data_IF_601122355237
#
_entry.id   IF_601122355237
#
_cell.length_a   1.000
_cell.length_b   1.000
_cell.length_c   1.000
_cell.angle_alpha   90.00
_cell.angle_beta   90.00
_cell.angle_gamma   90.00
#
_symmetry.space_group_name_H-M   'P 1'
#
loop_
_entity.id
_entity.type
_entity.pdbx_description
1 polymer ?
#
# COMPACT_ATOMS: atom_id res chain seq x y z
N UNK A 1 -15.64 -10.43 10.08
CA UNK A 1 -16.63 -10.06 10.84
C UNK A 1 -17.09 -8.81 10.84
N UNK A 2 -16.07 -7.55 11.52
CA UNK A 2 -16.59 -6.37 11.48
C UNK A 2 -16.79 -5.17 10.25
N UNK A 3 -16.86 -6.11 8.98
CA UNK A 3 -17.03 -5.19 7.32
C UNK A 3 -18.83 -5.74 7.13
N UNK A 4 -18.99 -6.94 7.95
CA UNK A 4 -20.64 -7.07 7.83
C UNK A 4 -21.32 -6.76 8.17
N UNK A 5 -20.98 -6.26 9.65
CA UNK A 5 -21.41 -5.16 10.55
C UNK A 5 -21.50 -3.63 10.45
N UNK A 6 -20.77 -3.28 9.51
CA UNK A 6 -20.22 -1.92 9.21
C UNK A 6 -20.82 -1.83 8.09
N UNK A 7 -20.97 -2.55 6.73
CA UNK A 7 -21.52 -2.08 5.74
C UNK A 7 -22.85 -2.85 5.60
N UNK A 8 -23.37 -4.11 6.59
CA UNK A 8 -24.48 -4.29 5.69
C UNK A 8 -24.17 -6.20 5.75
N UNK A 9 -25.46 -6.65 5.00
CA UNK A 9 -25.60 -8.21 4.41
C UNK A 9 -24.11 -8.51 2.90
N UNK A 10 -23.52 -9.52 2.78
CA UNK A 10 -23.03 -9.92 1.71
C UNK A 10 -24.03 -9.52 0.32
N UNK A 11 -23.40 -8.76 -0.51
CA UNK A 11 -24.16 -8.70 -1.91
C UNK A 11 -25.56 -7.23 -1.51
N UNK A 12 -25.12 -6.23 -0.30
CA UNK A 12 -26.29 -5.53 -0.19
C UNK A 12 -25.35 -4.27 -1.33
N UNK A 13 -26.32 -3.14 -1.45
CA UNK A 13 -25.71 -1.72 -2.27
C UNK A 13 -24.49 -1.76 -1.33
N UNK A 14 -24.82 -1.53 -0.31
CA UNK A 14 -24.05 -0.70 0.82
C UNK A 14 -22.56 -1.28 0.75
N UNK A 15 -22.63 -2.67 1.41
CA UNK A 15 -21.91 -3.79 0.93
C UNK A 15 -20.64 -3.63 0.18
N UNK A 16 -21.21 -3.52 -1.22
CA UNK A 16 -20.66 -3.91 -2.48
C UNK A 16 -19.84 -2.51 -2.71
N UNK A 17 -20.53 -1.10 -2.64
CA UNK A 17 -19.55 -0.08 -3.02
C UNK A 17 -18.50 0.15 -1.86
N UNK A 18 -18.93 -0.36 -0.29
CA UNK A 18 -17.81 -0.21 1.06
C UNK A 18 -16.86 -1.12 0.42
N UNK A 19 -16.99 -2.41 -0.28
CA UNK A 19 -16.27 -3.16 -0.52
C UNK A 19 -14.90 -2.71 -1.88
N UNK A 20 -15.56 -1.73 -2.97
CA UNK A 20 -14.98 -1.63 -3.56
C UNK A 20 -14.25 -0.20 -3.72
N UNK A 21 -14.59 0.69 -2.82
CA UNK A 21 -13.84 1.25 -1.98
C UNK A 21 -12.68 0.62 -1.23
N UNK A 22 -12.75 -0.58 -0.73
CA UNK A 22 -11.62 -1.32 0.31
C UNK A 22 -10.82 -1.27 -1.05
N UNK A 23 -11.15 -2.32 -2.08
CA UNK A 23 -9.51 -2.65 -3.10
C UNK A 23 -9.19 -1.55 -3.57
N UNK A 24 -9.89 -0.24 -4.22
CA UNK A 24 -9.36 0.70 -4.85
C UNK A 24 -8.19 1.20 -3.76
N UNK A 25 -8.58 1.85 -2.14
CA UNK A 25 -7.41 1.99 -1.13
C UNK A 25 -6.55 0.95 -0.90
N UNK A 26 -6.80 -0.13 -1.02
CA UNK A 26 -6.23 -1.23 -0.49
C UNK A 26 -4.83 -1.48 -1.54
N UNK A 27 -5.11 -1.44 -3.01
CA UNK A 27 -4.23 -1.06 -3.91
C UNK A 27 -3.27 -0.28 -4.20
N UNK A 28 -4.12 0.90 -3.97
CA UNK A 28 -2.96 2.33 -3.78
C UNK A 28 -2.14 2.12 -2.42
N UNK A 29 -2.53 1.74 -1.27
CA UNK A 29 -1.60 1.91 -0.20
C UNK A 29 -0.96 0.49 -0.29
N UNK A 30 -0.89 -0.62 -0.98
CA UNK A 30 0.04 -1.52 -1.35
C UNK A 30 1.37 -1.17 -2.00
N UNK A 31 0.71 -0.40 -3.17
CA UNK A 31 1.75 0.40 -4.05
C UNK A 31 2.61 1.66 -3.39
N UNK A 32 2.02 2.54 -2.56
CA UNK A 32 2.37 3.58 -1.10
C UNK A 32 3.87 2.32 -0.79
N UNK A 33 3.02 1.58 0.01
CA UNK A 33 4.13 0.50 1.04
C UNK A 33 5.06 0.01 0.40
N UNK A 34 4.66 -0.35 -0.99
CA UNK A 34 6.01 -1.35 -2.03
C UNK A 34 7.05 0.26 -2.31
N UNK A 35 6.74 1.34 -3.23
CA UNK A 35 7.67 2.41 -3.08
C UNK A 35 8.31 2.69 -1.70
N UNK A 36 7.75 3.37 -1.32
CA UNK A 36 8.42 4.26 0.16
C UNK A 36 8.85 3.09 1.50
N UNK A 37 8.78 1.55 0.91
CA UNK A 37 9.33 0.61 1.99
C UNK A 37 9.06 0.94 3.45
N UNK A 38 7.61 1.11 3.37
CA UNK A 38 6.95 1.64 4.86
C UNK A 38 7.00 0.65 5.40
N UNK A 39 7.06 0.34 7.27
CA UNK A 39 7.34 -0.58 7.64
C UNK A 39 6.66 -0.55 8.72
N UNK A 40 6.36 -1.30 9.96
CA UNK A 40 5.77 -1.47 11.01
C UNK A 40 4.45 -1.33 10.47
N UNK A 41 3.74 -2.19 9.66
CA UNK A 41 2.79 -2.24 9.20
C UNK A 41 1.73 -3.42 9.75
N UNK A 42 0.99 -2.80 11.38
CA UNK A 42 0.20 -4.00 11.98
C UNK A 42 -1.30 -3.45 12.06
N UNK A 43 -2.38 -3.93 12.61
CA UNK A 43 -3.53 -3.45 12.67
C UNK A 43 -3.62 -2.33 13.31
N UNK A 44 -3.35 -1.90 14.24
CA UNK A 44 -2.80 -0.26 14.79
C UNK A 44 -2.92 0.78 13.74
N UNK A 45 -2.36 0.22 12.45
CA UNK A 45 -1.83 1.68 11.70
C UNK A 45 -2.73 1.36 10.44
N UNK A 46 -3.59 0.39 10.31
CA UNK A 46 -4.50 0.37 9.35
C UNK A 46 -5.77 0.86 9.83
N UNK A 47 -6.16 1.68 9.54
CA UNK A 47 -8.01 2.23 9.66
C UNK A 47 -8.64 1.96 8.93
N UNK A 48 -10.52 1.68 9.02
CA UNK A 48 -11.20 1.80 8.17
C UNK A 48 -11.94 3.05 7.90
N UNK A 49 -12.38 3.41 7.04
CA UNK A 49 -13.30 4.71 7.27
C UNK A 49 -14.77 4.19 7.27
N UNK A 50 -15.94 5.52 7.66
CA UNK A 50 -17.14 4.95 7.32
C UNK A 50 -17.88 4.59 6.06
N UNK A 51 -16.71 4.72 4.80
CA UNK A 51 -17.17 4.66 3.04
C UNK A 51 -16.89 2.98 3.14
N UNK A 52 -15.38 2.46 4.14
CA UNK A 52 -15.03 1.32 3.59
C UNK A 52 -13.50 1.86 3.01
N UNK A 53 -13.07 2.56 2.60
CA UNK A 53 -11.52 2.41 2.43
C UNK A 53 -10.39 2.02 3.29
N UNK A 54 -9.62 1.77 3.15
CA UNK A 54 -8.37 1.17 4.18
C UNK A 54 -7.60 2.50 4.05
N UNK A 55 -7.13 2.90 5.16
CA UNK A 55 -6.32 4.31 5.55
C UNK A 55 -5.12 3.63 6.28
N UNK A 56 -3.66 3.87 5.86
CA UNK A 56 -2.42 3.71 6.66
C UNK A 56 -1.89 5.08 7.02
N UNK A 57 -1.48 4.49 8.35
CA UNK A 57 -1.47 6.02 9.41
C UNK A 57 -0.06 5.92 10.07
N UNK A 58 0.26 6.83 10.85
CA UNK A 58 1.82 6.66 10.93
C UNK A 58 2.75 6.39 10.07
N UNK A 59 3.64 7.13 9.47
CA UNK A 59 4.74 6.73 8.38
C UNK A 59 5.58 6.87 9.11
N UNK A 60 6.15 6.70 10.48
CA UNK A 60 7.85 7.28 11.26
C UNK A 60 8.86 6.49 10.86
N UNK A 61 8.26 4.70 9.99
CA UNK A 61 8.95 4.16 9.74
C UNK A 61 9.10 4.18 7.79
N UNK A 62 10.03 4.93 7.01
CA UNK A 62 9.73 4.70 5.67
C UNK A 62 11.56 4.88 5.24
N UNK A 63 11.30 3.71 4.31
CA UNK A 63 12.95 3.97 3.38
C UNK A 63 14.02 3.18 4.43
N UNK A 64 14.90 4.31 4.68
CA UNK A 64 15.81 3.51 5.09
C UNK A 64 15.72 3.65 6.75
N UNK A 65 14.80 4.25 7.40
CA UNK A 65 14.49 3.89 8.78
C UNK A 65 13.77 2.62 9.37
N UNK A 66 14.01 1.69 10.32
CA UNK A 66 13.89 1.12 10.98
C UNK A 66 13.85 0.98 12.64
N UNK A 67 12.58 0.69 12.51
CA UNK A 67 12.06 0.73 14.32
C UNK A 67 13.49 -0.01 15.29
N UNK A 68 13.98 -0.88 14.46
CA UNK A 68 14.87 -1.55 15.96
C UNK A 68 15.97 -2.09 14.42
N UNK A 69 17.16 -2.99 15.32
CA UNK A 69 18.00 -3.73 14.18
C UNK A 69 17.51 -4.81 13.71
N UNK A 70 15.88 -5.11 13.77
CA UNK A 70 15.35 -6.83 13.31
C UNK A 70 16.01 -7.08 11.70
N UNK A 71 16.96 -7.06 11.14
CA UNK A 71 16.99 -7.49 9.76
C UNK A 71 15.69 -8.42 9.18
N UNK A 72 15.03 -8.80 9.89
CA UNK A 72 13.92 -9.92 9.67
C UNK A 72 12.53 -9.41 9.11
N UNK A 73 12.11 -7.99 8.86
CA UNK A 73 11.01 -7.61 7.90
C UNK A 73 11.39 -7.66 6.62
N UNK A 74 10.78 -8.99 5.74
CA UNK A 74 11.15 -8.96 4.46
C UNK A 74 10.28 -8.20 3.77
N UNK A 75 8.94 -8.34 3.94
CA UNK A 75 7.51 -7.14 3.35
C UNK A 75 7.35 -5.95 3.94
N UNK A 76 7.25 -5.03 2.65
CA UNK A 76 6.78 -3.89 3.25
C UNK A 76 5.47 -3.80 3.28
N UNK A 77 4.68 -4.80 2.83
CA UNK A 77 3.03 -4.65 2.81
C UNK A 77 2.95 -5.91 3.01
N UNK A 78 1.73 -6.55 3.89
CA UNK A 78 1.71 -8.24 3.98
C UNK A 78 -0.48 -8.31 3.77
N UNK A 79 -0.31 -8.88 2.12
CA UNK A 79 -1.41 -8.94 2.07
C UNK A 79 -2.47 -9.95 3.04
N UNK A 80 -2.99 -9.80 3.99
CA UNK A 80 -3.00 -10.98 4.58
C UNK A 80 -4.51 -11.49 3.83
N UNK A 81 -4.80 -12.97 4.43
CA UNK A 81 -6.19 -13.46 4.21
C UNK A 81 -7.25 -13.04 4.06
N UNK A 82 -7.14 -12.06 5.78
CA UNK A 82 -8.63 -11.29 5.97
C UNK A 82 -8.82 -10.25 4.91
N UNK A 83 -7.73 -9.61 4.41
CA UNK A 83 -8.06 -8.50 3.32
C UNK A 83 -8.12 -9.20 2.14
N UNK A 84 -7.83 -10.23 1.89
CA UNK A 84 -8.28 -11.21 0.50
C UNK A 84 -9.84 -11.75 0.72
N UNK A 85 -10.41 -12.01 2.06
CA UNK A 85 -11.56 -12.41 2.43
C UNK A 85 -12.40 -11.30 2.66
N UNK A 86 -12.02 -9.80 2.82
CA UNK A 86 -12.73 -8.97 2.28
C UNK A 86 -12.83 -8.73 0.82
N UNK A 87 -12.20 -8.96 -0.14
CA UNK A 87 -12.69 -9.09 -1.47
C UNK A 87 -13.08 -10.39 -2.18
N UNK A 88 -13.55 -11.22 -1.31
CA UNK A 88 -14.32 -12.32 -1.59
C UNK A 88 -13.94 -13.63 -1.97
N UNK A 89 -12.21 -13.65 -1.59
CA UNK A 89 -11.09 -14.70 -1.82
C UNK A 89 -10.51 -14.46 -3.13
N UNK A 90 -9.44 -15.32 -3.32
CA UNK A 90 -8.24 -15.42 -4.14
C UNK A 90 -8.73 -15.55 -5.56
N UNK A 91 -10.18 -16.50 -5.88
CA UNK A 91 -10.79 -16.58 -7.19
C UNK A 91 -11.94 -15.58 -7.68
N UNK A 92 -11.76 -14.63 -6.74
CA UNK A 92 -12.87 -13.26 -6.91
C UNK A 92 -12.36 -11.98 -7.66
N UNK A 93 -13.59 -11.85 -8.60
CA UNK A 93 -12.92 -11.02 -9.99
C UNK A 93 -12.90 -9.63 -8.93
N UNK A 94 -12.77 -9.23 -7.88
CA UNK A 94 -12.50 -7.98 -6.86
C UNK A 94 -11.18 -8.60 -6.66
N UNK A 95 -9.93 -10.00 -6.25
CA UNK A 95 -9.22 -9.89 -6.55
C UNK A 95 -8.19 -9.79 -7.51
N UNK A 96 -8.82 -10.18 -8.64
CA UNK A 96 -8.62 -10.08 -10.01
C UNK A 96 -8.54 -8.77 -10.09
N UNK A 97 -9.36 -7.75 -10.40
CA UNK A 97 -9.46 -6.32 -10.02
C UNK A 97 -8.76 -5.77 -9.82
N UNK A 98 -8.04 -6.04 -8.06
CA UNK A 98 -6.80 -5.46 -7.23
C UNK A 98 -5.63 -5.53 -7.93
N UNK A 99 -5.64 -7.00 -7.96
CA UNK A 99 -4.16 -7.24 -9.24
C UNK A 99 -4.00 -6.19 -10.30
N UNK A 100 -4.98 -6.13 -10.92
CA UNK A 100 -5.01 -5.09 -12.44
C UNK A 100 -4.93 -3.67 -12.20
N UNK A 101 -5.53 -3.43 -10.87
CA UNK A 101 -5.36 -1.45 -10.34
C UNK A 101 -3.88 -1.78 -9.90
N UNK A 102 -2.97 -2.98 -9.20
CA UNK A 102 -1.77 -3.03 -8.70
C UNK A 102 -1.03 -2.99 -10.37
N UNK A 103 -1.34 -3.60 -11.39
CA UNK A 103 -0.16 -3.60 -12.25
C UNK A 103 -0.37 -2.04 -13.00
N UNK A 104 -1.36 -1.31 -13.29
CA UNK A 104 -2.17 -0.05 -13.48
C UNK A 104 -1.10 0.65 -12.98
N UNK A 105 -1.16 1.26 -12.05
CA UNK A 105 -0.47 1.93 -10.73
C UNK A 105 1.33 1.79 -10.95
N UNK A 106 1.47 0.67 -10.87
CA UNK A 106 2.97 0.34 -11.59
C UNK A 106 3.41 1.11 -12.39
N UNK A 107 2.32 0.76 -13.44
CA UNK A 107 2.97 1.11 -14.68
C UNK A 107 2.62 3.11 -15.11
N UNK A 108 2.12 3.45 -14.36
CA UNK A 108 1.53 5.34 -14.01
C UNK A 108 2.63 5.44 -13.18
N UNK A 109 2.99 5.23 -12.27
CA UNK A 109 4.36 5.40 -11.20
C UNK A 109 5.51 4.99 -11.92
N UNK A 110 5.90 4.28 -12.76
CA UNK A 110 7.24 4.38 -13.90
C UNK A 110 7.11 5.59 -14.58
N UNK A 111 6.10 5.76 -14.92
CA UNK A 111 5.38 6.90 -16.25
C UNK A 111 5.61 8.26 -15.64
N UNK A 112 5.73 8.67 -14.21
CA UNK A 112 5.81 9.66 -13.53
C UNK A 112 6.65 9.62 -12.53
N UNK A 113 7.50 8.95 -12.45
CA UNK A 113 8.69 8.85 -11.46
C UNK A 113 9.74 9.35 -11.17
N UNK A 114 10.05 9.99 -12.28
CA UNK A 114 10.84 11.93 -12.64
C UNK A 114 10.40 12.68 -11.29
N UNK A 115 8.63 13.03 -11.37
CA UNK A 115 8.47 13.91 -10.33
C UNK A 115 8.42 13.40 -8.67
N UNK A 116 8.03 12.35 -8.43
CA UNK A 116 8.43 11.46 -7.23
C UNK A 116 9.45 12.06 -6.42
N UNK A 117 10.85 11.34 -7.43
CA UNK A 117 12.22 11.13 -7.33
C UNK A 117 12.82 12.77 -7.29
N UNK A 118 12.38 14.30 -8.02
CA UNK A 118 12.68 15.19 -7.33
C UNK A 118 12.23 15.76 -5.46
N UNK A 119 11.01 15.30 -6.04
CA UNK A 119 10.34 15.46 -3.86
C UNK A 119 11.47 14.81 -2.79
N UNK A 120 11.65 13.42 -3.64
CA UNK A 120 12.62 13.10 -2.49
C UNK A 120 13.65 13.68 -2.47
N UNK A 121 14.55 13.37 -3.54
CA UNK A 121 15.85 13.97 -3.87
C UNK A 121 15.71 15.55 -2.78
N UNK A 122 15.12 16.48 -3.07
CA UNK A 122 14.98 17.70 -2.83
C UNK A 122 14.76 17.04 -1.24
N UNK A 123 13.84 16.51 -0.10
CA UNK A 123 13.83 16.31 1.34
C UNK A 123 15.15 15.80 1.66
N UNK A 124 15.80 14.55 0.64
CA UNK A 124 17.33 14.35 1.28
C UNK A 124 18.27 15.10 1.45
N UNK A 125 18.36 16.33 0.80
CA UNK A 125 19.11 17.09 1.71
C UNK A 125 18.71 17.90 3.27
N UNK A 126 17.64 17.98 3.13
CA UNK A 126 17.47 18.42 4.92
C UNK A 126 18.31 17.73 5.81
N UNK A 127 18.39 18.36 6.83
CA UNK A 127 19.47 17.36 8.23
C UNK A 127 18.54 16.45 8.85
N UNK A 128 17.09 16.91 9.08
CA UNK A 128 15.93 15.68 10.00
C UNK A 128 15.55 15.01 8.99
N UNK A 129 15.73 14.03 7.59
CA UNK A 129 15.42 13.88 6.72
C UNK A 129 16.28 12.64 6.57
N UNK A 130 16.84 11.84 7.17
CA UNK A 130 17.52 10.77 7.59
C UNK A 130 16.94 9.47 6.65
N UNK A 131 15.79 9.40 6.51
CA UNK A 131 15.36 8.27 5.62
C UNK A 131 15.61 8.22 3.70
N UNK A 132 15.43 9.43 3.65
CA UNK A 132 15.78 9.45 2.59
C UNK A 132 17.21 9.30 1.94
N UNK A 133 18.46 8.73 2.84
CA UNK A 133 19.66 8.69 2.69
C UNK A 133 19.61 7.20 2.47
N UNK A 134 20.12 6.51 1.91
CA UNK A 134 20.25 6.56 0.38
C UNK A 134 19.10 6.68 -0.46
N UNK A 135 18.58 8.00 -1.20
CA UNK A 135 17.84 7.72 -2.16
C UNK A 135 18.14 6.82 -3.88
N UNK A 136 19.09 6.37 -3.91
CA UNK A 136 18.93 5.65 -4.95
C UNK A 136 18.17 4.10 -4.52
N UNK A 137 17.92 3.71 -3.29
CA UNK A 137 16.84 2.77 -2.93
C UNK A 137 15.26 2.63 -3.51
N UNK A 138 15.15 4.20 -3.60
CA UNK A 138 13.94 4.27 -3.97
C UNK A 138 13.60 4.61 -5.36
N UNK A 139 15.14 4.59 -5.95
CA UNK A 139 14.67 4.52 -7.42
C UNK A 139 14.92 3.46 -7.89
N UNK A 140 15.42 2.09 -7.39
CA UNK A 140 15.04 0.82 -7.55
C UNK A 140 13.80 0.34 -7.69
N UNK A 141 13.53 0.89 -7.16
CA UNK A 141 11.48 0.67 -7.14
C UNK A 141 10.61 0.57 -8.20
N UNK A 142 11.15 1.52 -9.00
CA UNK A 142 10.59 1.74 -10.44
C UNK A 142 11.54 1.44 -11.22
N UNK A 143 12.63 0.52 -11.18
CA UNK A 143 13.98 0.13 -11.78
C UNK A 143 13.11 -1.38 -12.52
N UNK A 144 12.69 -1.83 -11.58
CA UNK A 144 12.39 -3.59 -11.62
C UNK A 144 11.48 -3.58 -13.09
N UNK A 145 11.70 -3.96 -13.99
CA UNK A 145 11.15 -4.64 -15.34
C UNK A 145 10.25 -5.49 -14.96
N UNK A 146 9.11 -5.56 -15.06
CA UNK A 146 8.23 -5.86 -14.77
C UNK A 146 7.94 -6.65 -16.33
N UNK A 147 8.93 -7.46 -16.84
CA UNK A 147 8.94 -8.52 -17.92
C UNK A 147 9.12 -9.95 -16.84
N UNK A 148 7.42 -9.88 -17.45
CA UNK A 148 7.19 -11.46 -18.02
C UNK A 148 6.24 -11.60 -18.93
#
# INVERSE_FOLDING_TARGET
>A
MHFIESFGPKGSSTYLKAQQNFVHSCAAYSLVCYFLQVKDRHNGNILIDAEGHLIHIDFGFILSISPRNLGFETSPFKLTSELIGVMGGIDSDLYIYFKTLILRGIIAARKHHERVMTIVQIMSKGKYFRCFRPYYLFHVGFSIDVAQ
#
